data_IF_610527996701
#
_entry.id   IF_610527996701
#
_cell.length_a   1.000
_cell.length_b   1.000
_cell.length_c   1.000
_cell.angle_alpha   90.00
_cell.angle_beta   90.00
_cell.angle_gamma   90.00
#
_symmetry.space_group_name_H-M   'P 1'
#
loop_
_entity.id
_entity.type
_entity.pdbx_description
1 polymer ?
#
# COMPACT_ATOMS: atom_id res chain seq x y z
N UNK A 1 -35.22 6.00 1.77
CA UNK A 1 -34.32 5.65 2.51
C UNK A 1 -32.90 5.32 1.64
N UNK A 2 -33.34 4.32 0.57
CA UNK A 2 -32.61 3.88 -0.42
C UNK A 2 -31.55 5.33 -1.47
N UNK A 3 -32.71 6.25 -2.13
CA UNK A 3 -32.65 6.79 -2.51
C UNK A 3 -31.62 8.26 -2.31
N UNK A 4 -31.51 8.52 -0.51
CA UNK A 4 -30.33 9.50 0.23
C UNK A 4 -29.04 8.89 -0.29
N UNK A 5 -29.30 7.28 0.12
CA UNK A 5 -27.71 6.71 0.02
C UNK A 5 -27.31 7.35 -1.48
N UNK A 6 -27.87 7.26 -2.25
CA UNK A 6 -26.92 7.36 -3.42
C UNK A 6 -26.70 8.61 -4.13
N UNK A 7 -26.95 9.43 -3.44
CA UNK A 7 -26.99 10.48 -3.23
C UNK A 7 -25.47 11.52 -2.97
N UNK A 8 -24.87 10.84 -1.92
CA UNK A 8 -23.75 10.70 -1.67
C UNK A 8 -22.89 10.26 -2.20
N UNK A 9 -22.64 9.60 -3.39
CA UNK A 9 -21.50 8.87 -3.85
C UNK A 9 -21.92 9.22 -5.35
N UNK A 10 -21.15 10.41 -5.63
CA UNK A 10 -21.01 10.98 -6.92
C UNK A 10 -20.17 10.17 -7.65
N UNK A 11 -19.78 10.11 -9.30
CA UNK A 11 -19.06 9.55 -9.37
C UNK A 11 -17.86 9.53 -9.73
N UNK A 12 -17.55 10.60 -8.68
CA UNK A 12 -16.29 11.58 -8.83
C UNK A 12 -15.53 11.17 -7.39
N UNK A 13 -16.67 10.69 -6.46
CA UNK A 13 -15.74 10.43 -5.00
C UNK A 13 -15.34 8.83 -4.64
N UNK A 14 -16.01 8.36 -5.95
CA UNK A 14 -15.36 6.94 -6.16
C UNK A 14 -13.67 6.10 -6.43
N UNK A 15 -13.39 7.45 -7.23
CA UNK A 15 -11.46 7.55 -7.75
C UNK A 15 -11.07 7.81 -6.33
N UNK A 16 -11.54 9.28 -5.77
CA UNK A 16 -10.53 9.64 -4.43
C UNK A 16 -10.85 8.32 -3.32
N UNK A 17 -12.03 8.14 -3.24
CA UNK A 17 -12.04 6.54 -2.14
C UNK A 17 -11.34 5.85 -2.67
N UNK A 18 -11.07 5.40 -3.61
CA UNK A 18 -10.55 4.33 -3.87
C UNK A 18 -8.84 4.35 -3.77
N UNK A 19 -8.41 5.64 -4.10
CA UNK A 19 -7.13 6.24 -3.77
C UNK A 19 -6.91 6.24 -2.26
N UNK A 20 -7.40 6.62 -1.37
CA UNK A 20 -7.29 6.48 0.31
C UNK A 20 -7.62 5.31 0.36
N UNK A 21 -8.21 4.30 0.01
CA UNK A 21 -8.48 3.04 0.92
C UNK A 21 -7.32 2.15 0.01
N UNK A 22 -6.51 2.63 -1.02
CA UNK A 22 -5.06 1.97 -1.26
C UNK A 22 -4.42 2.19 -0.66
N UNK A 23 -3.97 3.63 -0.24
CA UNK A 23 -3.10 3.79 0.98
C UNK A 23 -3.36 3.35 2.42
N UNK A 24 -4.44 3.72 2.54
CA UNK A 24 -4.34 2.75 3.92
C UNK A 24 -4.06 1.35 3.94
N UNK A 25 -4.73 0.36 2.82
CA UNK A 25 -4.49 -0.70 2.90
C UNK A 25 -2.82 -1.18 2.63
N UNK A 26 -2.21 -0.20 2.02
CA UNK A 26 -0.73 -0.55 2.09
C UNK A 26 0.44 -0.29 3.04
N UNK A 27 -0.74 0.78 3.95
CA UNK A 27 0.07 1.03 5.38
C UNK A 27 -0.35 -0.15 6.13
N UNK A 28 -1.21 -0.64 6.15
CA UNK A 28 -1.89 -1.63 7.07
C UNK A 28 -1.18 -2.90 6.56
N UNK A 29 -0.77 -3.35 5.61
CA UNK A 29 0.30 -4.86 5.24
C UNK A 29 1.59 -4.74 5.42
N UNK A 30 2.39 -3.47 5.90
CA UNK A 30 3.32 -3.23 6.59
C UNK A 30 3.51 -3.07 8.24
N UNK A 31 1.97 -2.65 8.67
CA UNK A 31 2.11 -2.89 10.17
C UNK A 31 1.93 -4.32 10.53
N UNK A 32 1.61 -4.96 10.17
CA UNK A 32 1.72 -7.02 10.01
C UNK A 32 3.04 -6.87 10.17
N UNK A 33 3.92 -6.92 9.02
CA UNK A 33 4.92 -7.03 8.75
C UNK A 33 6.19 -6.64 10.05
N UNK A 34 5.91 -5.37 10.27
CA UNK A 34 6.22 -4.50 11.78
C UNK A 34 6.26 -5.21 12.44
N UNK A 35 5.02 -5.38 13.33
CA UNK A 35 4.53 -6.12 14.28
C UNK A 35 5.45 -7.48 14.47
N UNK A 36 5.57 -8.30 13.95
CA UNK A 36 7.18 -9.02 13.56
C UNK A 36 8.47 -8.97 14.58
N UNK A 37 8.56 -7.84 14.35
CA UNK A 37 10.35 -7.30 14.55
C UNK A 37 9.92 -6.54 15.26
N UNK A 38 8.83 -6.33 15.87
CA UNK A 38 8.53 -5.61 17.75
C UNK A 38 8.07 -6.49 18.56
N UNK A 39 7.21 -7.85 18.21
CA UNK A 39 6.98 -8.75 18.96
C UNK A 39 8.39 -10.08 19.26
N UNK A 40 9.15 -9.02 20.09
CA UNK A 40 10.29 -9.67 20.38
C UNK A 40 10.54 -11.31 19.90
N UNK A 41 10.73 -11.59 19.10
CA UNK A 41 10.89 -12.26 17.80
C UNK A 41 12.44 -13.36 18.23
N UNK A 42 13.41 -12.53 18.75
CA UNK A 42 14.73 -12.67 19.07
C UNK A 42 14.47 -13.96 20.12
N UNK A 43 13.69 -14.11 21.00
CA UNK A 43 13.11 -15.39 21.87
C UNK A 43 12.59 -15.97 21.46
N UNK A 44 11.56 -16.36 19.95
CA UNK A 44 10.90 -17.34 18.93
C UNK A 44 12.22 -17.78 18.40
N UNK A 45 13.01 -17.07 18.15
CA UNK A 45 14.16 -17.68 17.10
C UNK A 45 15.45 -18.54 17.73
N UNK A 46 15.28 -18.85 18.82
CA UNK A 46 16.34 -19.73 19.43
C UNK A 46 15.26 -21.42 19.70
N UNK A 47 13.70 -21.04 19.43
CA UNK A 47 12.60 -22.16 19.30
C UNK A 47 12.57 -22.45 18.01
N UNK A 48 12.88 -21.94 17.24
CA UNK A 48 11.99 -22.32 15.95
C UNK A 48 12.47 -22.64 14.76
N UNK A 49 12.71 -23.90 14.19
CA UNK A 49 13.46 -24.10 12.70
C UNK A 49 13.46 -22.98 11.68
N UNK A 50 12.87 -22.20 11.73
CA UNK A 50 12.78 -21.23 10.71
C UNK A 50 13.28 -19.77 10.76
N UNK A 51 14.26 -19.38 9.99
CA UNK A 51 14.88 -18.34 9.88
C UNK A 51 14.11 -17.17 9.65
N UNK A 52 14.37 -16.18 10.18
CA UNK A 52 13.69 -14.60 10.37
C UNK A 52 13.49 -14.68 8.94
N UNK A 53 14.31 -14.38 7.89
CA UNK A 53 14.28 -14.39 6.62
C UNK A 53 13.16 -14.96 5.98
N UNK A 54 13.00 -15.90 6.11
CA UNK A 54 12.13 -16.92 5.81
C UNK A 54 10.55 -16.70 6.03
N UNK A 55 10.43 -16.27 7.19
CA UNK A 55 9.11 -15.67 8.16
C UNK A 55 8.79 -14.39 7.34
N UNK A 56 9.81 -13.50 7.59
CA UNK A 56 9.13 -12.04 7.37
C UNK A 56 9.01 -11.82 5.57
N UNK A 57 9.88 -12.85 4.68
CA UNK A 57 9.35 -13.40 2.98
C UNK A 57 8.10 -13.84 3.11
N UNK A 58 7.49 -14.78 3.63
CA UNK A 58 6.15 -15.64 4.11
C UNK A 58 4.67 -14.34 4.32
N UNK A 59 5.27 -13.59 5.18
CA UNK A 59 4.63 -12.42 5.67
C UNK A 59 4.02 -11.38 5.07
N UNK A 60 5.43 -10.80 4.47
CA UNK A 60 5.25 -9.84 3.11
C UNK A 60 4.96 -10.45 2.06
N UNK A 61 4.85 -11.58 1.28
CA UNK A 61 4.19 -12.37 0.32
C UNK A 61 2.40 -12.53 1.15
N UNK A 62 2.43 -13.17 1.96
CA UNK A 62 1.07 -13.17 2.33
C UNK A 62 0.05 -11.65 2.36
N UNK A 63 1.27 -10.93 3.23
CA UNK A 63 0.50 -9.55 3.29
C UNK A 63 -0.10 -8.57 1.70
N UNK A 64 1.13 -8.74 1.37
CA UNK A 64 1.07 -8.32 0.21
C UNK A 64 -0.40 -8.77 -1.17
N UNK A 65 -0.10 -10.35 -0.84
CA UNK A 65 -1.15 -11.30 -2.00
C UNK A 65 -2.63 -10.38 -1.39
N UNK A 66 -2.74 -10.69 -0.09
CA UNK A 66 -4.13 -10.45 0.64
C UNK A 66 -4.56 -9.07 0.21
N UNK A 67 -3.90 -7.87 -0.02
CA UNK A 67 -3.93 -6.45 -0.22
C UNK A 67 -4.49 -6.44 -1.40
N UNK A 68 -3.63 -6.85 -2.20
CA UNK A 68 -4.29 -6.84 -3.73
C UNK A 68 -5.06 -7.30 -4.09
N UNK A 69 -5.70 -8.63 -3.40
CA UNK A 69 -6.84 -9.61 -3.59
C UNK A 69 -8.09 -8.30 -3.21
N UNK A 70 -7.92 -7.79 -1.50
CA UNK A 70 -8.62 -6.15 -1.55
C UNK A 70 -8.80 -5.19 -2.92
N UNK A 71 -7.90 -4.81 -3.42
CA UNK A 71 -7.84 -4.01 -4.19
C UNK A 71 -8.42 -4.22 -5.23
N UNK A 72 -8.36 -5.59 -5.98
CA UNK A 72 -8.91 -5.69 -6.83
C UNK A 72 -10.37 -6.21 -6.73
N UNK A 73 -10.51 -6.69 -5.44
CA UNK A 73 -12.45 -6.62 -5.55
C UNK A 73 -12.80 -5.40 -5.32
N UNK A 74 -12.14 -4.33 -4.70
CA UNK A 74 -12.74 -2.96 -4.62
C UNK A 74 -12.55 -2.21 -5.92
N UNK A 75 -11.77 -2.83 -7.00
CA UNK A 75 -11.36 -2.14 -8.26
C UNK A 75 -12.96 -2.47 -9.10
N UNK A 76 -13.01 -3.95 -8.64
CA UNK A 76 -14.16 -4.40 -10.06
C UNK A 76 -15.61 -3.68 -9.28
N UNK A 77 -15.55 -3.80 -7.76
CA UNK A 77 -17.17 -3.21 -7.38
C UNK A 77 -17.07 -1.72 -8.17
N UNK A 78 -15.79 -0.67 -7.81
CA UNK A 78 -16.09 0.44 -8.50
C UNK A 78 -16.15 0.51 -9.89
N UNK A 79 -15.77 -0.38 -10.27
CA UNK A 79 -15.62 -0.09 -12.34
C UNK A 79 -17.49 -0.95 -12.63
N UNK A 80 -18.03 -1.58 -11.49
CA UNK A 80 -19.44 -2.01 -12.41
C UNK A 80 -20.52 -0.65 -11.90
N UNK A 81 -20.17 0.41 -11.28
CA UNK A 81 -20.76 1.88 -10.68
C UNK A 81 -20.47 2.67 -11.58
N UNK A 82 -18.78 2.70 -12.65
CA UNK A 82 -18.57 3.83 -12.98
C UNK A 82 -18.54 3.62 -14.33
N UNK A 83 -19.03 2.52 -14.69
CA UNK A 83 -18.37 2.20 -16.04
C UNK A 83 -17.32 2.78 -16.97
N UNK A 84 -16.53 3.16 -16.47
CA UNK A 84 -14.98 3.80 -16.97
C UNK A 84 -14.03 2.21 -17.29
N UNK A 85 -13.09 2.83 -17.99
CA UNK A 85 -12.13 2.00 -18.63
C UNK A 85 -11.25 1.27 -17.19
N UNK A 86 -11.78 -0.26 -16.93
CA UNK A 86 -10.88 -1.16 -15.73
C UNK A 86 -9.77 -0.75 -15.54
N UNK A 87 -8.88 -0.36 -16.99
CA UNK A 87 -7.15 -0.53 -16.46
C UNK A 87 -6.95 0.51 -15.96
N UNK A 88 -7.96 2.06 -16.30
CA UNK A 88 -7.60 2.90 -15.89
C UNK A 88 -7.68 3.40 -14.14
N UNK A 89 -8.74 3.07 -13.84
CA UNK A 89 -9.14 2.34 -12.45
C UNK A 89 -8.20 1.84 -11.80
N UNK A 90 -7.75 0.93 -12.17
CA UNK A 90 -6.48 -0.14 -11.55
C UNK A 90 -5.55 0.82 -11.25
N UNK A 91 -5.09 1.11 -12.15
CA UNK A 91 -3.56 2.21 -12.21
C UNK A 91 -3.90 3.38 -11.07
N UNK A 92 -5.03 3.93 -10.89
CA UNK A 92 -5.31 5.14 -10.06
C UNK A 92 -5.36 4.52 -9.05
N UNK A 93 -5.73 2.96 -8.35
CA UNK A 93 -5.42 2.36 -7.07
C UNK A 93 -4.29 2.00 -6.81
N UNK A 94 -3.69 1.17 -8.00
CA UNK A 94 -2.71 0.47 -7.38
C UNK A 94 -1.29 1.57 -7.34
N UNK A 95 -1.15 2.90 -7.62
CA UNK A 95 0.49 3.77 -7.24
C UNK A 95 0.01 4.14 -5.99
N UNK A 96 -1.08 4.84 -5.38
CA UNK A 96 -0.58 5.07 -4.15
C UNK A 96 -0.59 3.76 -3.02
N UNK A 97 -0.70 2.58 -3.71
CA UNK A 97 -0.75 1.50 -2.84
C UNK A 97 0.98 1.36 -2.81
N UNK A 98 0.98 1.38 -4.17
CA UNK A 98 2.93 0.86 -4.04
C UNK A 98 3.47 2.10 -3.74
N UNK A 99 3.25 3.29 -3.92
CA UNK A 99 4.18 4.25 -3.10
C UNK A 99 4.45 4.28 -1.63
N UNK A 100 3.12 4.11 -1.64
CA UNK A 100 3.12 3.44 0.26
C UNK A 100 3.47 2.46 0.65
N UNK A 101 3.62 1.52 -0.09
CA UNK A 101 4.52 0.53 0.39
C UNK A 101 6.09 0.47 0.29
N UNK A 102 6.46 1.74 -0.76
CA UNK A 102 7.89 2.12 -0.75
C UNK A 102 8.39 2.88 0.41
N UNK A 103 7.56 3.55 0.76
CA UNK A 103 7.47 4.72 1.93
C UNK A 103 7.56 3.73 3.57
N UNK A 104 7.11 3.28 3.65
CA UNK A 104 6.81 2.27 5.00
C UNK A 104 8.31 1.44 4.59
N UNK A 105 8.52 0.53 3.87
CA UNK A 105 9.18 -0.35 3.44
C UNK A 105 10.78 0.84 3.79
N UNK A 106 10.94 1.96 3.36
CA UNK A 106 12.43 2.52 3.56
C UNK A 106 12.14 2.92 4.80
N UNK A 107 11.14 3.51 5.59
CA UNK A 107 10.90 3.11 7.32
C UNK A 107 11.72 2.28 8.14
N UNK A 108 11.54 0.82 7.25
CA UNK A 108 11.81 -0.52 7.91
C UNK A 108 12.99 -0.73 7.89
N UNK A 109 13.94 0.24 6.69
CA UNK A 109 15.32 -0.09 6.53
C UNK A 109 16.17 0.51 7.24
N UNK A 110 15.65 1.55 8.14
CA UNK A 110 15.95 2.34 9.60
C UNK A 110 16.51 1.91 10.26
N UNK A 111 16.95 1.89 11.33
CA UNK A 111 17.16 1.12 13.04
C UNK A 111 15.88 1.62 13.17
N UNK A 112 15.90 3.05 13.13
CA UNK A 112 14.83 3.76 14.40
C UNK A 112 13.73 3.04 14.12
N UNK A 113 13.81 2.79 12.40
CA UNK A 113 11.94 2.51 12.31
C UNK A 113 11.95 1.06 12.28
N UNK A 114 12.57 0.23 12.55
CA UNK A 114 12.93 -1.21 13.03
C UNK A 114 12.05 -1.28 14.68
N UNK A 115 13.07 -0.51 15.22
CA UNK A 115 12.82 -0.40 16.65
C UNK A 115 11.37 0.48 16.47
N UNK A 116 10.61 1.48 16.34
CA UNK A 116 9.53 2.01 16.20
C UNK A 116 8.22 2.05 15.66
N UNK A 117 7.38 1.05 16.05
CA UNK A 117 6.18 0.72 15.65
C UNK A 117 5.40 2.22 15.64
N UNK A 118 5.57 2.93 16.30
CA UNK A 118 4.79 4.33 16.17
C UNK A 118 5.29 4.99 15.29
N UNK A 119 6.37 5.34 14.51
CA UNK A 119 7.11 5.99 13.67
C UNK A 119 6.50 5.01 12.48
N UNK A 120 6.37 3.72 11.91
CA UNK A 120 5.50 3.21 11.42
C UNK A 120 4.68 3.43 11.18
N UNK A 121 3.39 3.32 11.94
CA UNK A 121 2.07 4.02 12.17
C UNK A 121 1.78 5.57 11.93
N UNK A 122 2.95 6.56 12.35
CA UNK A 122 2.68 7.48 11.66
C UNK A 122 3.14 7.88 10.28
N UNK A 123 3.67 7.43 9.94
CA UNK A 123 4.54 7.46 8.15
C UNK A 123 2.84 6.68 7.78
N UNK A 124 2.84 5.63 7.49
CA UNK A 124 1.62 5.26 7.46
C UNK A 124 0.10 6.03 7.18
N UNK A 125 -0.25 6.76 8.63
CA UNK A 125 -1.26 7.80 8.34
C UNK A 125 -0.96 9.02 7.45
N UNK A 126 0.49 9.11 7.23
CA UNK A 126 0.72 10.62 6.88
C UNK A 126 0.80 10.83 5.36
N UNK A 127 1.57 9.30 4.87
CA UNK A 127 0.89 8.37 3.54
C UNK A 127 -0.26 8.79 2.89
N UNK A 128 -1.36 8.18 3.69
CA UNK A 128 -2.95 7.95 3.74
C UNK A 128 -3.36 9.76 3.43
N UNK A 129 -3.02 10.34 4.22
CA UNK A 129 -3.53 11.49 4.34
C UNK A 129 -2.77 11.98 3.17
N UNK A 130 -1.65 12.26 2.46
CA UNK A 130 -0.84 12.61 1.48
C UNK A 130 -1.85 12.42 0.22
N UNK A 131 -2.23 11.29 -0.07
CA UNK A 131 -2.81 10.74 -0.84
C UNK A 131 -4.54 11.54 -1.01
N UNK A 132 -4.62 11.04 0.26
CA UNK A 132 -6.20 11.85 0.26
C UNK A 132 -5.89 13.65 -0.06
N UNK A 133 -4.74 14.37 -0.08
CA UNK A 133 -4.67 15.43 -0.56
C UNK A 133 -4.78 15.34 -2.00
N UNK A 134 -4.08 14.85 -2.83
CA UNK A 134 -3.67 14.61 -4.12
C UNK A 134 -4.92 14.09 -5.03
N UNK A 135 -6.23 13.39 -4.25
CA UNK A 135 -6.67 12.54 -4.67
C UNK A 135 -8.12 13.97 -4.97
N UNK A 136 -7.69 14.55 -3.88
CA UNK A 136 -8.84 15.85 -4.08
C UNK A 136 -8.59 16.66 -5.66
N UNK A 137 -7.73 16.77 -6.10
CA UNK A 137 -6.75 17.52 -7.32
C UNK A 137 -7.83 16.62 -8.62
N UNK A 138 -8.41 17.85 -9.36
CA UNK A 138 -8.98 17.42 -10.46
C UNK A 138 -8.01 16.82 -11.32
N UNK A 139 -7.22 18.03 -11.72
CA UNK A 139 -6.16 17.37 -12.96
C UNK A 139 -5.45 16.28 -13.22
N UNK A 140 -5.71 15.32 -11.96
CA UNK A 140 -4.83 14.27 -11.65
C UNK A 140 -5.36 13.20 -12.85
N UNK A 141 -7.06 13.35 -12.86
CA UNK A 141 -8.16 12.84 -13.41
C UNK A 141 -8.38 12.70 -14.94
N UNK A 142 -7.50 13.76 -15.61
CA UNK A 142 -7.58 13.99 -16.78
C UNK A 142 -7.05 12.82 -17.54
N UNK A 143 -7.22 12.20 -19.12
CA UNK A 143 -6.83 11.35 -19.51
C UNK A 143 -4.79 11.62 -20.36
N UNK A 144 -4.71 13.18 -20.19
CA UNK A 144 -3.59 13.37 -20.12
C UNK A 144 -2.48 13.08 -19.11
N UNK A 145 -3.22 12.12 -17.72
CA UNK A 145 -2.62 12.32 -16.70
C UNK A 145 -2.04 10.67 -16.66
N UNK A 146 -2.57 10.27 -17.74
CA UNK A 146 -2.69 8.38 -17.46
C UNK A 146 -1.23 8.48 -17.69
N UNK A 147 -0.78 8.76 -18.94
CA UNK A 147 0.48 8.24 -18.81
C UNK A 147 2.03 8.52 -17.96
N UNK A 148 1.50 9.72 -17.13
CA UNK A 148 2.17 9.75 -16.01
C UNK A 148 1.80 8.90 -14.85
N UNK A 149 0.65 8.44 -14.75
CA UNK A 149 0.59 7.66 -13.63
C UNK A 149 1.20 5.79 -13.75
N UNK A 150 1.07 5.87 -15.17
CA UNK A 150 1.84 4.74 -15.56
C UNK A 150 3.44 4.59 -15.17
N UNK A 151 3.83 5.86 -15.69
CA UNK A 151 5.15 5.61 -15.12
C UNK A 151 5.58 6.11 -13.91
N UNK A 152 4.81 6.41 -13.15
CA UNK A 152 4.87 6.42 -11.78
C UNK A 152 4.78 5.16 -11.04
N UNK A 153 4.04 4.70 -11.56
CA UNK A 153 3.69 2.52 -11.10
C UNK A 153 4.46 2.33 -11.32
N UNK A 154 5.66 2.16 -13.16
CA UNK A 154 6.75 1.52 -13.50
C UNK A 154 7.72 1.86 -12.24
N UNK A 155 7.94 3.41 -12.04
CA UNK A 155 9.14 3.68 -10.93
C UNK A 155 8.64 3.16 -9.80
N UNK A 156 7.89 3.34 -9.44
CA UNK A 156 7.19 2.41 -8.17
C UNK A 156 7.94 0.88 -7.75
N UNK A 157 7.34 0.20 -8.69
CA UNK A 157 7.26 -0.60 -8.60
C UNK A 157 9.26 -1.58 -8.86
N UNK A 158 9.83 -0.79 -9.40
CA UNK A 158 11.77 -0.37 -9.59
C UNK A 158 12.14 -0.26 -8.37
N UNK A 159 11.12 0.72 -7.52
CA UNK A 159 11.84 1.16 -6.42
C UNK A 159 11.74 0.25 -5.34
N UNK A 160 10.53 0.06 -5.20
CA UNK A 160 9.92 -1.22 -4.41
C UNK A 160 11.24 -2.40 -4.25
N UNK A 161 11.33 -2.82 -5.79
CA UNK A 161 11.94 -4.40 -6.09
C UNK A 161 13.44 -3.92 -5.48
N UNK A 162 14.31 -2.74 -5.92
CA UNK A 162 15.76 -2.17 -5.10
C UNK A 162 15.33 -2.47 -3.57
N UNK A 163 14.45 -1.69 -3.19
CA UNK A 163 14.19 -1.47 -1.10
C UNK A 163 14.27 -3.33 -0.83
N UNK A 164 13.28 -4.27 -1.02
CA UNK A 164 13.01 -5.76 -1.13
C UNK A 164 14.62 -6.10 -0.78
N UNK A 165 15.48 -6.12 -1.75
CA UNK A 165 17.06 -6.60 -2.25
C UNK A 165 17.63 -6.19 -0.95
N UNK A 166 17.61 -4.83 -0.82
CA UNK A 166 18.30 -4.26 0.69
C UNK A 166 17.81 -4.72 1.85
N UNK A 167 16.41 -4.67 1.73
CA UNK A 167 15.65 -5.31 3.62
C UNK A 167 16.49 -6.68 3.41
N UNK A 168 16.44 -7.37 2.75
CA UNK A 168 17.29 -8.87 3.07
C UNK A 168 18.71 -8.98 3.10
N UNK A 169 19.29 -8.22 2.60
CA UNK A 169 20.53 -7.64 2.47
C UNK A 169 20.96 -7.53 3.94
N UNK A 170 19.99 -6.60 4.78
CA UNK A 170 20.21 -6.38 6.32
C UNK A 170 19.67 -7.07 7.32
N UNK A 171 18.71 -8.20 6.61
CA UNK A 171 18.67 -9.40 7.51
C UNK A 171 19.72 -10.66 7.66
N UNK A 172 20.52 -10.10 6.60
CA UNK A 172 21.38 -11.61 6.08
C UNK A 172 23.23 -10.74 7.68
N UNK A 173 22.99 -9.80 8.08
CA UNK A 173 23.82 -9.50 8.92
C UNK A 173 23.67 -9.12 10.37
#
# INVERSE_FOLDING_TARGET
>A
VVLVWTNWFDVQSWEKYGMIFSGVLGALSFLEVGSMFFSRMTELEAVSYFNVRQLATFQMTYSGLLSLAALMIFTVFANIRLEKNLMVTCIYILVPFVFTECVCMTVMLTEIGRRNILLLIAVGIFSTFFWGILASMPMLYEASATVFWIVALLAGIGIFAVQIKRFFHVLDK
#
